data_IF_073071159877
#
_entry.id   IF_073071159877
#
_cell.length_a   1.000
_cell.length_b   1.000
_cell.length_c   1.000
_cell.angle_alpha   90.00
_cell.angle_beta   90.00
_cell.angle_gamma   90.00
#
_symmetry.space_group_name_H-M   'P 1'
#
loop_
_entity.id
_entity.type
_entity.pdbx_description
1 polymer ?
#
# COMPACT_ATOMS: atom_id res chain seq x y z
N UNK A 1 13.71 -3.49 -14.87
CA UNK A 1 13.80 -3.72 -14.20
C UNK A 1 12.79 -2.58 -13.04
N UNK A 2 11.51 -3.11 -12.76
CA UNK A 2 10.55 -2.53 -11.90
C UNK A 2 11.01 -2.04 -10.22
N UNK A 3 11.69 -1.03 -10.34
CA UNK A 3 11.51 -0.64 -8.99
C UNK A 3 10.28 0.50 -8.70
N UNK A 4 9.78 -0.17 -7.49
CA UNK A 4 8.30 0.69 -7.04
C UNK A 4 7.80 1.08 -5.99
N UNK A 5 8.22 2.74 -5.95
CA UNK A 5 8.15 3.07 -4.49
C UNK A 5 7.78 2.55 -3.75
N UNK A 6 7.47 2.18 -2.10
CA UNK A 6 6.63 1.86 -1.06
C UNK A 6 5.33 2.44 -0.85
N UNK A 7 5.10 3.77 -1.62
CA UNK A 7 3.64 4.71 -1.19
C UNK A 7 3.10 4.78 -2.68
N UNK A 8 3.41 4.62 -3.61
CA UNK A 8 2.92 3.89 -5.13
C UNK A 8 2.42 2.04 -4.70
N UNK A 9 3.39 1.67 -4.14
CA UNK A 9 3.13 0.17 -3.32
C UNK A 9 1.66 -0.10 -2.85
N UNK A 10 1.81 0.61 -1.39
CA UNK A 10 0.63 1.07 -0.97
C UNK A 10 -1.04 1.93 -1.69
N UNK A 11 -0.61 2.83 -2.72
CA UNK A 11 -1.36 3.64 -3.66
C UNK A 11 -1.84 2.48 -4.15
N UNK A 12 -1.53 1.54 -4.78
CA UNK A 12 -1.86 0.93 -5.82
C UNK A 12 -2.90 -0.30 -5.56
N UNK A 13 -1.75 -1.32 -4.64
CA UNK A 13 -1.78 -2.38 -4.57
C UNK A 13 -2.39 -2.89 -2.83
N UNK A 14 -2.10 -1.71 -1.99
CA UNK A 14 -2.75 -1.51 -0.34
C UNK A 14 -1.31 -2.57 0.04
N UNK A 15 -0.69 -3.01 -0.75
CA UNK A 15 0.57 -4.23 0.31
C UNK A 15 2.15 -3.43 -0.42
N UNK A 16 3.00 -3.74 0.82
CA UNK A 16 5.00 -3.51 0.89
C UNK A 16 5.00 -4.45 -0.21
N UNK A 17 4.45 -5.78 -0.39
CA UNK A 17 5.12 -7.16 -1.56
C UNK A 17 3.57 -7.20 -2.46
N UNK A 18 3.02 -6.29 -3.54
CA UNK A 18 2.47 -6.40 -4.52
C UNK A 18 2.19 -8.08 -5.22
N UNK A 19 1.49 -8.30 -5.49
CA UNK A 19 1.59 -9.45 -6.55
C UNK A 19 0.70 -9.11 -7.31
N UNK A 20 2.08 -8.71 -8.72
CA UNK A 20 2.25 -8.03 -9.84
C UNK A 20 1.50 -8.71 -11.17
N UNK A 21 1.54 -10.29 -10.95
CA UNK A 21 1.33 -11.05 -11.85
C UNK A 21 -0.28 -10.65 -12.50
N UNK A 22 -1.18 -10.11 -12.44
CA UNK A 22 -2.48 -9.35 -12.91
C UNK A 22 -2.24 -7.67 -12.61
N UNK A 23 -2.96 -6.87 -13.76
CA UNK A 23 -3.29 -5.95 -13.27
C UNK A 23 -4.50 -5.50 -12.06
N UNK A 24 -5.68 -4.72 -12.09
CA UNK A 24 -6.16 -4.92 -10.98
C UNK A 24 -5.96 -3.61 -10.24
N UNK A 25 -5.34 -2.74 -10.39
CA UNK A 25 -4.90 -1.59 -9.59
C UNK A 25 -6.22 -0.68 -8.85
N UNK A 26 -5.64 -0.20 -7.94
CA UNK A 26 -6.35 0.71 -6.84
C UNK A 26 -6.89 1.97 -8.11
N UNK A 27 -8.33 2.43 -7.59
CA UNK A 27 -8.80 3.53 -8.30
C UNK A 27 -9.02 4.24 -7.11
N UNK A 28 -8.84 5.26 -6.71
CA UNK A 28 -9.13 6.38 -5.41
C UNK A 28 -10.03 6.92 -5.93
N UNK A 29 -11.90 6.88 -5.38
CA UNK A 29 -13.30 7.28 -5.60
C UNK A 29 -13.48 8.73 -4.87
N UNK A 30 -12.77 9.09 -4.02
CA UNK A 30 -13.51 10.16 -3.25
C UNK A 30 -13.66 11.13 -3.94
N UNK A 31 -13.14 12.18 -5.34
CA UNK A 31 -13.82 13.06 -6.00
C UNK A 31 -15.42 12.85 -7.19
N UNK A 32 -15.27 11.43 -6.89
CA UNK A 32 -16.40 11.00 -7.69
C UNK A 32 -17.29 10.57 -6.90
N UNK A 33 -17.40 10.00 -5.95
CA UNK A 33 -18.34 9.12 -4.89
C UNK A 33 -18.71 9.92 -3.64
N UNK A 34 -18.21 10.50 -3.20
CA UNK A 34 -18.23 11.78 -1.82
C UNK A 34 -19.31 12.60 -2.14
N UNK A 35 -20.37 13.09 -1.56
CA UNK A 35 -21.03 14.26 -1.41
C UNK A 35 -22.33 13.89 -1.84
N UNK A 36 -23.04 12.74 -3.06
CA UNK A 36 -24.13 12.35 -3.52
C UNK A 36 -25.20 12.13 -2.60
N UNK A 37 -25.04 11.96 -1.27
CA UNK A 37 -25.96 11.38 -0.35
C UNK A 37 -25.94 10.11 0.61
N UNK A 38 -25.55 9.67 -0.38
CA UNK A 38 -24.51 8.13 0.54
C UNK A 38 -23.95 8.25 1.46
N UNK A 39 -24.86 7.85 2.67
CA UNK A 39 -23.78 8.78 4.14
C UNK A 39 -22.59 7.28 4.33
N UNK A 40 -22.61 6.26 3.98
CA UNK A 40 -21.35 5.39 4.03
C UNK A 40 -20.14 5.96 2.92
N UNK A 41 -20.05 6.66 1.90
CA UNK A 41 -19.09 7.08 1.17
C UNK A 41 -19.12 8.72 1.45
N UNK A 42 -20.23 9.27 1.88
CA UNK A 42 -19.95 10.54 2.38
C UNK A 42 -18.95 10.98 3.45
N UNK A 43 -19.50 9.87 4.52
CA UNK A 43 -18.93 10.06 6.12
C UNK A 43 -17.40 9.39 5.83
N UNK A 44 -16.98 8.45 5.20
CA UNK A 44 -15.59 8.32 4.26
C UNK A 44 -14.48 9.01 4.58
N UNK A 45 -13.47 8.54 4.91
CA UNK A 45 -11.87 9.24 4.64
C UNK A 45 -11.25 8.63 3.18
N UNK A 46 -11.75 7.57 3.19
CA UNK A 46 -11.16 6.80 1.94
C UNK A 46 -12.08 5.79 1.03
N UNK A 47 -12.22 6.06 -0.32
CA UNK A 47 -13.10 5.47 -1.06
C UNK A 47 -12.44 5.27 -2.61
N UNK A 48 -12.58 3.91 -2.13
CA UNK A 48 -11.23 2.42 -3.84
C UNK A 48 -12.01 1.49 -4.27
N UNK A 49 -11.60 1.34 -5.35
CA UNK A 49 -12.18 0.01 -5.45
C UNK A 49 -11.41 -0.36 -6.87
N UNK A 50 -11.54 -1.84 -7.19
CA UNK A 50 -10.84 -1.96 -8.04
C UNK A 50 -11.84 -2.40 -9.55
N UNK A 51 -11.15 -3.14 -10.25
CA UNK A 51 -11.85 -3.39 -11.47
C UNK A 51 -11.64 -5.25 -11.87
N UNK A 52 -12.48 -6.20 -11.69
CA UNK A 52 -12.71 -6.92 -12.34
C UNK A 52 -13.04 -7.57 -13.75
N UNK A 53 -12.75 -7.52 -14.89
CA UNK A 53 -12.17 -7.75 -16.00
C UNK A 53 -13.33 -8.90 -16.41
N UNK A 54 -14.21 -8.97 -17.08
CA UNK A 54 -15.30 -9.99 -17.35
C UNK A 54 -16.38 -10.55 -16.04
N UNK A 55 -16.19 -9.63 -15.27
CA UNK A 55 -17.22 -10.32 -14.17
C UNK A 55 -18.02 -10.04 -14.09
N UNK A 56 -19.06 -8.91 -14.59
CA UNK A 56 -20.44 -8.62 -14.47
C UNK A 56 -21.33 -9.79 -14.62
N UNK A 57 -21.17 -11.04 -15.02
CA UNK A 57 -21.88 -12.08 -14.94
C UNK A 57 -22.03 -12.73 -13.32
N UNK A 58 -21.64 -12.31 -12.39
CA UNK A 58 -21.38 -12.29 -11.17
C UNK A 58 -22.91 -12.50 -10.70
N UNK A 59 -23.32 -13.71 -9.95
CA UNK A 59 -24.98 -14.02 -9.53
C UNK A 59 -24.72 -12.96 -8.21
N UNK A 60 -25.73 -13.02 -7.45
CA UNK A 60 -26.30 -11.92 -6.67
C UNK A 60 -25.36 -13.00 -5.00
N UNK A 61 -25.63 -14.53 -5.20
CA UNK A 61 -25.34 -15.15 -4.06
C UNK A 61 -23.16 -15.13 -4.12
N UNK A 62 -22.72 -14.92 -5.13
CA UNK A 62 -21.40 -14.89 -5.89
C UNK A 62 -21.07 -13.49 -4.69
N UNK A 63 -22.19 -12.11 -5.14
CA UNK A 63 -21.44 -10.97 -4.34
C UNK A 63 -22.02 -11.13 -3.22
N UNK A 64 -22.77 -11.38 -2.34
CA UNK A 64 -22.98 -11.54 -0.86
C UNK A 64 -21.58 -12.45 -0.57
N UNK A 65 -21.40 -13.48 -1.21
CA UNK A 65 -19.96 -14.13 -0.57
C UNK A 65 -18.86 -13.27 -0.72
N UNK A 66 -18.57 -12.31 -1.79
CA UNK A 66 -17.56 -11.64 -1.42
C UNK A 66 -17.68 -10.51 -0.58
N UNK A 67 -18.89 -10.05 -0.37
CA UNK A 67 -19.08 -8.76 1.20
C UNK A 67 -18.68 -9.55 2.30
N UNK A 68 -19.25 -10.69 2.31
CA UNK A 68 -19.03 -11.57 3.64
C UNK A 68 -17.43 -11.91 3.83
N UNK A 69 -17.09 -12.19 2.66
CA UNK A 69 -15.52 -12.76 2.65
C UNK A 69 -14.78 -11.00 3.26
N UNK A 70 -15.16 -9.86 2.68
CA UNK A 70 -14.44 -8.61 3.49
C UNK A 70 -14.92 -8.14 4.64
N UNK A 71 -16.21 -8.99 5.08
CA UNK A 71 -16.45 -8.85 6.44
C UNK A 71 -15.92 -9.41 7.29
N UNK A 72 -15.05 -10.51 7.27
CA UNK A 72 -14.13 -11.61 8.12
C UNK A 72 -13.58 -10.24 8.99
N UNK A 73 -13.33 -10.93 10.17
CA UNK A 73 -12.83 -10.18 11.24
C UNK A 73 -11.24 -9.75 11.22
N UNK A 74 -10.43 -10.31 10.12
CA UNK A 74 -9.48 -10.49 9.88
C UNK A 74 -9.47 -9.59 8.73
N UNK A 75 -10.20 -9.41 7.52
CA UNK A 75 -10.48 -7.84 6.67
C UNK A 75 -10.74 -6.83 7.93
N UNK A 76 -12.44 -7.22 7.93
CA UNK A 76 -12.70 -6.01 8.83
C UNK A 76 -13.62 -5.01 8.19
N UNK A 77 -13.46 -5.07 6.75
CA UNK A 77 -14.29 -4.47 5.74
C UNK A 77 -16.04 -4.05 6.85
N UNK A 78 -16.42 -2.85 6.52
CA UNK A 78 -17.94 -2.57 6.83
C UNK A 78 -18.88 -3.18 5.81
N UNK A 79 -18.29 -3.43 4.73
CA UNK A 79 -19.54 -3.70 3.43
C UNK A 79 -18.69 -3.94 2.53
N UNK A 80 -19.29 -3.82 1.00
CA UNK A 80 -18.91 -3.62 -0.34
C UNK A 80 -20.29 -3.24 -1.00
N UNK A 81 -19.56 -2.37 -2.14
CA UNK A 81 -20.26 -1.64 -3.15
C UNK A 81 -20.06 -2.37 -4.71
N UNK A 82 -20.73 -2.63 -5.16
CA UNK A 82 -20.33 -3.26 -6.44
C UNK A 82 -20.86 -1.93 -7.55
N UNK A 83 -20.56 -2.08 -8.57
CA UNK A 83 -20.90 -1.81 -10.39
C UNK A 83 -20.55 -2.77 -11.14
N UNK A 84 -21.72 -2.92 -11.74
CA UNK A 84 -21.74 -4.04 -13.07
C UNK A 84 -21.95 -2.97 -14.33
N UNK A 85 -20.70 -2.88 -15.56
CA UNK A 85 -21.33 -2.42 -16.98
C UNK A 85 -21.68 -3.60 -17.87
N UNK A 86 -23.44 -3.30 -18.15
CA UNK A 86 -23.88 -3.88 -18.84
C UNK A 86 -23.40 -4.00 -20.28
N UNK A 87 -24.08 -5.19 -20.90
CA UNK A 87 -23.46 -5.31 -22.32
C UNK A 87 -23.79 -4.11 -23.18
N UNK A 88 -24.88 -2.91 -23.41
CA UNK A 88 -25.13 -2.29 -23.67
C UNK A 88 -24.27 -0.88 -23.27
N UNK A 89 -23.29 -0.69 -22.33
CA UNK A 89 -22.72 -0.19 -21.65
C UNK A 89 -22.69 1.06 -20.56
N UNK A 90 -24.18 0.69 -20.23
CA UNK A 90 -25.04 1.20 -19.18
C UNK A 90 -24.46 0.62 -17.70
N UNK A 91 -24.40 1.98 -16.73
CA UNK A 91 -23.38 1.56 -15.23
C UNK A 91 -24.83 0.76 -14.04
N UNK A 92 -25.28 -0.14 -13.79
CA UNK A 92 -26.01 -0.70 -12.63
C UNK A 92 -25.13 -0.79 -11.52
N UNK A 93 -25.34 -0.01 -10.28
CA UNK A 93 -24.65 -0.56 -9.13
C UNK A 93 -26.03 -0.93 -7.71
N UNK A 94 -24.99 -1.37 -6.36
CA UNK A 94 -26.30 -1.66 -5.75
C UNK A 94 -26.18 -0.50 -5.42
N UNK A 95 -26.17 0.48 -5.67
CA UNK A 95 -26.25 1.91 -4.76
C UNK A 95 -27.35 3.25 -5.90
N UNK A 96 -27.15 2.82 -6.81
CA UNK A 96 -27.17 3.33 -8.07
C UNK A 96 -28.45 4.99 -7.77
N UNK A 97 -29.47 4.54 -6.67
CA UNK A 97 -30.43 5.60 -6.25
C UNK A 97 -29.81 6.48 -5.61
N UNK A 98 -28.45 6.97 -5.15
CA UNK A 98 -27.71 7.95 -4.91
C UNK A 98 -27.28 8.53 -5.78
N UNK A 99 -26.88 8.35 -7.17
CA UNK A 99 -25.95 8.69 -8.04
C UNK A 99 -26.75 8.76 -9.15
N UNK A 100 -26.53 9.75 -10.01
CA UNK A 100 -26.96 10.25 -11.83
C UNK A 100 -25.95 9.08 -12.84
N UNK A 101 -26.65 8.97 -14.18
CA UNK A 101 -25.54 8.41 -14.55
C UNK A 101 -24.95 9.45 -15.23
N UNK A 102 -24.19 10.07 -14.74
CA UNK A 102 -23.48 10.81 -15.46
C UNK A 102 -22.42 10.71 -14.28
N UNK A 103 -22.14 10.53 -12.79
CA UNK A 103 -21.44 9.86 -11.75
C UNK A 103 -21.02 8.78 -12.26
N UNK A 104 -22.41 8.12 -12.80
CA UNK A 104 -21.79 6.51 -12.51
C UNK A 104 -21.02 6.31 -14.06
N UNK A 105 -21.34 7.07 -15.24
CA UNK A 105 -20.08 7.17 -16.30
C UNK A 105 -18.48 7.49 -15.96
N UNK A 106 -18.68 8.34 -15.14
CA UNK A 106 -17.39 8.38 -14.44
C UNK A 106 -17.18 7.74 -13.83
N UNK A 107 -17.40 7.14 -12.66
CA UNK A 107 -16.76 6.02 -11.97
C UNK A 107 -16.63 4.65 -13.46
N UNK A 108 -17.08 4.61 -14.37
CA UNK A 108 -16.95 3.51 -15.40
C UNK A 108 -15.70 4.06 -15.94
N UNK A 109 -15.64 5.42 -16.66
CA UNK A 109 -14.20 5.26 -17.02
C UNK A 109 -13.14 6.04 -15.98
N UNK A 110 -12.78 5.91 -14.94
CA UNK A 110 -11.84 6.01 -13.75
C UNK A 110 -11.49 4.65 -14.12
N UNK A 111 -12.00 3.77 -13.93
CA UNK A 111 -11.14 2.17 -13.97
C UNK A 111 -11.25 2.18 -16.19
N UNK A 112 -11.61 2.50 -16.60
CA UNK A 112 -11.79 2.10 -18.18
C UNK A 112 -12.35 1.01 -18.07
N UNK A 113 -13.04 0.94 -17.66
CA UNK A 113 -13.96 -0.33 -17.75
C UNK A 113 -14.79 -0.03 -19.04
N UNK A 114 -15.40 -1.70 -19.21
CA UNK A 114 -15.91 -2.10 -20.52
C UNK A 114 -17.21 -2.56 -20.18
N UNK A 115 -17.56 -2.67 -20.76
CA UNK A 115 -19.17 -3.91 -21.32
C UNK A 115 -18.89 -5.14 -20.64
N UNK A 116 -19.48 -6.08 -19.75
CA UNK A 116 -18.77 -7.09 -19.41
C UNK A 116 -17.93 -7.21 -17.60
N UNK A 117 -17.61 -6.10 -17.06
CA UNK A 117 -16.82 -5.74 -16.23
C UNK A 117 -17.76 -5.70 -14.82
N UNK A 118 -17.04 -5.97 -13.88
CA UNK A 118 -17.59 -5.64 -12.36
C UNK A 118 -16.35 -4.75 -11.56
N UNK A 119 -17.05 -3.69 -10.94
CA UNK A 119 -16.19 -2.65 -10.20
C UNK A 119 -16.83 -3.10 -9.19
N UNK A 120 -15.91 -3.34 -7.88
CA UNK A 120 -15.83 -3.37 -6.65
C UNK A 120 -15.59 -2.35 -5.73
N UNK A 121 -16.18 -1.94 -4.64
CA UNK A 121 -16.07 -0.81 -3.97
C UNK A 121 -15.79 -0.83 -2.23
N UNK A 122 -14.69 -0.88 -1.96
CA UNK A 122 -14.79 -0.39 -0.37
C UNK A 122 -14.25 1.05 0.36
N UNK A 123 -14.67 0.90 1.60
CA UNK A 123 -14.39 2.90 1.77
C UNK A 123 -14.61 2.55 3.13
N UNK A 124 -13.92 3.07 4.21
CA UNK A 124 -13.44 3.67 5.54
C UNK A 124 -13.27 4.84 6.13
N UNK A 125 -12.84 4.70 7.31
CA UNK A 125 -12.69 5.83 8.31
C UNK A 125 -10.86 5.97 7.93
N UNK A 126 -10.16 5.31 8.00
CA UNK A 126 -8.30 5.00 7.57
C UNK A 126 -8.36 4.31 6.44
N UNK A 127 -7.88 5.36 5.51
CA UNK A 127 -7.33 5.23 4.26
C UNK A 127 -6.38 3.48 4.07
N UNK A 128 -5.24 4.01 5.35
CA UNK A 128 -4.37 2.53 4.88
C UNK A 128 -5.42 1.79 5.24
N UNK A 129 -6.01 1.51 6.44
CA UNK A 129 -6.68 0.28 6.72
C UNK A 129 -7.33 -0.37 5.77
N UNK A 130 -8.18 0.60 5.18
CA UNK A 130 -9.27 0.36 3.50
C UNK A 130 -8.51 -0.46 2.45
N UNK A 131 -7.40 0.51 2.08
CA UNK A 131 -6.30 -0.44 1.38
C UNK A 131 -5.82 -1.57 1.76
N UNK A 132 -5.81 -1.97 2.38
CA UNK A 132 -5.22 -3.57 2.58
C UNK A 132 -6.48 -3.94 3.07
N UNK A 133 -7.99 -4.10 3.12
CA UNK A 133 -8.82 -4.80 3.44
C UNK A 133 -9.12 -4.68 1.32
N UNK A 134 -9.29 -3.87 0.94
CA UNK A 134 -9.11 -3.89 -0.49
C UNK A 134 -8.49 -4.73 -1.48
N UNK A 135 -7.10 -5.08 -0.53
CA UNK A 135 -5.77 -5.88 -0.90
C UNK A 135 -6.18 -7.38 -1.19
N UNK A 136 -6.71 -7.67 -0.07
CA UNK A 136 -7.72 -8.82 0.40
C UNK A 136 -8.48 -9.23 -0.63
N UNK A 137 -9.35 -8.27 -1.19
CA UNK A 137 -10.55 -8.15 -2.19
C UNK A 137 -9.98 -8.58 -3.67
N UNK A 138 -8.47 -7.65 -3.54
CA UNK A 138 -8.16 -8.19 -5.06
C UNK A 138 -7.40 -9.49 -5.20
N UNK A 139 -7.05 -9.94 -4.00
CA UNK A 139 -5.83 -11.05 -4.27
C UNK A 139 -7.33 -12.09 -4.54
N UNK A 140 -8.63 -12.05 -3.59
CA UNK A 140 -9.78 -13.20 -3.88
C UNK A 140 -10.02 -13.08 -5.29
N UNK A 141 -10.44 -12.18 -5.76
CA UNK A 141 -10.76 -11.44 -6.99
C UNK A 141 -9.58 -12.36 -7.85
N UNK A 142 -8.53 -12.08 -8.07
CA UNK A 142 -6.94 -13.09 -8.32
C UNK A 142 -7.47 -14.01 -8.71
N UNK A 143 -7.74 -14.80 -7.64
CA UNK A 143 -7.70 -16.31 -7.25
C UNK A 143 -8.75 -16.71 -8.21
N UNK A 144 -9.82 -16.15 -7.91
CA UNK A 144 -11.47 -16.42 -8.53
C UNK A 144 -11.19 -16.49 -10.02
N UNK A 145 -10.78 -15.81 -10.56
CA UNK A 145 -10.70 -15.56 -11.82
C UNK A 145 -9.73 -16.11 -12.50
N UNK A 146 -8.83 -16.76 -11.50
CA UNK A 146 -7.39 -17.71 -12.05
C UNK A 146 -6.15 -16.55 -12.83
N UNK A 147 -6.05 -15.19 -12.13
CA UNK A 147 -5.65 -14.39 -12.72
C UNK A 147 -3.73 -14.86 -11.96
N UNK A 148 -3.80 -15.52 -10.89
CA UNK A 148 -2.58 -16.06 -9.99
C UNK A 148 -1.80 -17.37 -10.36
N UNK A 149 -1.38 -17.30 -11.84
CA UNK A 149 -0.87 -18.31 -12.19
C UNK A 149 0.31 -18.85 -11.16
N UNK A 150 0.26 -19.85 -10.72
CA UNK A 150 1.61 -20.81 -10.39
C UNK A 150 2.61 -20.46 -10.98
N UNK A 151 2.73 -20.83 -12.58
CA UNK A 151 3.57 -20.67 -13.07
C UNK A 151 4.30 -19.56 -13.80
N UNK A 152 3.69 -18.72 -13.56
CA UNK A 152 4.51 -17.37 -13.73
C UNK A 152 4.98 -16.86 -12.72
N UNK A 153 6.19 -15.98 -12.95
CA UNK A 153 7.08 -15.25 -11.71
C UNK A 153 7.54 -14.18 -12.19
N UNK A 154 6.09 -13.04 -11.36
CA UNK A 154 6.38 -11.78 -11.63
C UNK A 154 7.21 -11.14 -10.44
N UNK A 155 8.54 -10.28 -10.65
CA UNK A 155 9.45 -9.88 -9.49
C UNK A 155 9.45 -8.56 -9.99
N UNK A 156 9.67 -7.98 -8.59
CA UNK A 156 9.89 -6.54 -8.41
C UNK A 156 10.77 -5.87 -7.68
N UNK A 157 11.07 -4.48 -7.53
CA UNK A 157 11.78 -4.36 -6.17
C UNK A 157 10.77 -3.23 -5.53
N UNK A 158 10.80 -3.48 -4.23
CA UNK A 158 9.76 -2.38 -3.34
C UNK A 158 11.02 -1.94 -2.61
N UNK A 159 10.95 -0.06 -2.94
CA UNK A 159 12.40 1.04 -2.37
C UNK A 159 11.52 1.44 -1.95
N UNK A 160 12.38 2.67 -1.41
CA UNK A 160 11.73 4.05 -0.97
C UNK A 160 10.98 3.84 0.60
N UNK A 161 11.56 2.60 1.14
CA UNK A 161 10.72 3.15 2.29
C UNK A 161 11.00 4.44 3.21
N UNK A 162 10.53 4.56 4.34
CA UNK A 162 10.46 5.69 5.42
C UNK A 162 11.86 5.51 6.13
N UNK A 163 12.17 6.15 6.48
CA UNK A 163 13.77 5.71 7.49
C UNK A 163 13.02 5.68 8.48
N UNK A 164 11.92 6.45 8.98
CA UNK A 164 11.97 6.66 10.34
C UNK A 164 10.28 5.86 10.53
N UNK A 165 9.56 5.96 11.63
CA UNK A 165 8.25 5.69 11.51
C UNK A 165 8.25 6.03 13.17
N UNK A 166 6.79 6.99 13.35
CA UNK A 166 6.52 7.36 14.74
C UNK A 166 5.79 6.06 15.50
N UNK A 167 6.40 6.12 16.73
CA UNK A 167 5.21 5.04 17.90
C UNK A 167 4.52 6.05 18.73
N UNK A 168 3.42 5.73 18.97
CA UNK A 168 2.46 6.41 19.44
C UNK A 168 2.78 6.03 21.32
N UNK A 169 3.22 4.74 20.89
CA UNK A 169 3.59 3.99 22.37
C UNK A 169 4.85 4.72 22.96
N UNK A 170 6.06 4.96 22.41
CA UNK A 170 7.28 5.79 22.60
C UNK A 170 6.92 6.70 22.42
N UNK A 171 5.93 8.22 21.79
CA UNK A 171 5.98 9.13 21.77
C UNK A 171 7.24 9.58 20.79
N UNK A 172 7.77 8.85 19.92
CA UNK A 172 9.20 9.31 18.92
C UNK A 172 9.66 8.63 17.86
N UNK A 173 9.76 9.06 17.61
CA UNK A 173 10.76 8.19 16.23
C UNK A 173 11.66 7.49 16.21
N UNK A 174 11.19 5.92 15.59
CA UNK A 174 11.78 4.15 15.58
C UNK A 174 12.21 4.61 14.40
N UNK A 175 13.54 4.05 14.07
CA UNK A 175 14.64 2.97 13.06
C UNK A 175 13.04 2.08 11.91
N UNK A 176 12.59 2.68 10.98
CA UNK A 176 11.64 1.56 10.48
C UNK A 176 12.21 0.01 10.38
N UNK A 177 13.16 -0.22 9.99
CA UNK A 177 13.82 -1.09 9.50
C UNK A 177 15.36 -0.83 11.00
N UNK A 178 16.34 -0.61 10.36
CA UNK A 178 17.51 -0.27 11.57
C UNK A 178 18.30 0.64 12.28
N UNK A 179 18.60 1.25 12.92
CA UNK A 179 19.78 2.61 13.34
C UNK A 179 20.45 2.23 12.56
N UNK A 180 21.18 1.87 11.75
CA UNK A 180 21.82 1.81 10.64
C UNK A 180 21.79 1.94 8.91
N UNK A 181 20.85 1.92 8.93
CA UNK A 181 20.02 1.73 7.27
C UNK A 181 20.27 3.51 7.26
N UNK A 182 20.99 3.72 5.87
CA UNK A 182 21.55 4.90 5.60
C UNK A 182 20.13 5.13 4.75
N UNK A 183 20.36 6.81 5.18
CA UNK A 183 18.90 7.53 4.52
C UNK A 183 19.37 7.60 2.70
N UNK A 184 18.84 8.11 2.39
CA UNK A 184 18.89 8.38 0.74
C UNK A 184 19.49 9.55 1.03
N UNK A 185 20.65 9.45 0.03
CA UNK A 185 21.75 10.56 -0.41
C UNK A 185 21.03 12.26 -0.42
N UNK A 186 20.28 12.28 -1.44
CA UNK A 186 19.33 13.37 -1.58
C UNK A 186 18.86 13.94 -0.73
N UNK A 187 17.81 12.80 0.48
CA UNK A 187 17.17 13.34 1.41
C UNK A 187 18.08 13.46 2.96
N UNK A 188 19.10 13.46 2.76
CA UNK A 188 19.91 14.07 4.16
C UNK A 188 19.69 15.23 4.79
N UNK A 189 19.52 16.22 4.07
CA UNK A 189 19.21 17.33 4.29
C UNK A 189 17.74 17.55 5.23
N UNK A 190 17.08 16.70 5.05
CA UNK A 190 15.77 17.09 5.65
C UNK A 190 15.77 16.13 7.25
N UNK A 191 17.15 15.51 7.59
CA UNK A 191 17.14 15.25 8.77
C UNK A 191 17.08 16.27 9.82
N UNK A 192 17.51 17.38 9.51
CA UNK A 192 17.19 18.30 10.29
C UNK A 192 16.22 19.27 10.47
N UNK A 193 15.06 19.27 9.21
CA UNK A 193 13.89 19.87 8.90
C UNK A 193 12.56 19.26 8.93
N UNK A 194 12.86 17.99 8.41
CA UNK A 194 11.36 17.10 8.40
C UNK A 194 11.90 15.73 8.29
N UNK A 195 12.54 14.86 9.65
CA UNK A 195 12.83 13.85 9.46
C UNK A 195 11.87 12.60 9.18
N UNK A 196 10.53 13.03 9.33
CA UNK A 196 9.64 11.75 9.22
C UNK A 196 9.72 11.82 7.65
N UNK A 197 10.05 12.77 6.54
CA UNK A 197 9.80 12.62 5.32
C UNK A 197 11.02 11.75 3.97
N UNK A 198 11.75 11.63 4.95
CA UNK A 198 13.28 11.13 4.68
C UNK A 198 13.00 9.47 4.63
N UNK A 199 13.70 9.37 3.15
CA UNK A 199 13.46 7.98 2.67
C UNK A 199 15.04 7.02 3.25
N UNK A 200 14.64 5.36 3.65
CA UNK A 200 15.18 4.39 3.76
C UNK A 200 15.82 4.28 2.32
N UNK A 201 17.84 4.10 1.97
CA UNK A 201 18.23 3.56 1.44
C UNK A 201 17.78 2.14 1.48
N UNK A 202 16.51 1.15 1.34
CA UNK A 202 16.31 0.12 1.79
C UNK A 202 15.51 -0.38 0.56
N UNK A 203 15.51 -1.54 0.41
CA UNK A 203 14.87 -2.85 -0.77
C UNK A 203 14.51 -3.81 -0.49
N UNK A 204 12.96 -4.12 -0.56
CA UNK A 204 13.10 -5.65 -0.90
C UNK A 204 12.52 -5.88 -1.86
N UNK A 205 13.17 -7.56 -2.34
CA UNK A 205 12.96 -8.61 -3.67
C UNK A 205 11.58 -8.90 -3.48
N UNK A 206 10.57 -8.48 -4.20
CA UNK A 206 9.15 -9.53 -4.26
C UNK A 206 8.84 -10.20 -5.25
N UNK A 207 8.68 -11.21 -4.77
CA UNK A 207 8.02 -12.27 -5.74
C UNK A 207 6.90 -12.68 -5.65
N UNK A 208 5.81 -12.41 -6.74
CA UNK A 208 4.35 -13.23 -6.82
C UNK A 208 3.57 -12.49 -5.21
N UNK A 209 3.80 -11.43 -5.13
CA UNK A 209 3.41 -11.29 -3.76
C UNK A 209 3.84 -11.75 -2.06
N UNK A 210 5.23 -12.12 -2.70
CA UNK A 210 5.93 -12.73 -1.06
C UNK A 210 7.32 -11.73 -1.01
N UNK A 211 7.84 -11.21 -0.17
CA UNK A 211 8.84 -10.99 0.33
C UNK A 211 9.79 -12.00 -0.15
N UNK A 212 10.80 -12.39 -0.70
CA UNK A 212 11.93 -13.19 -0.99
C UNK A 212 13.37 -12.57 -0.07
N UNK A 213 13.58 -11.67 -0.34
CA UNK A 213 14.58 -11.23 0.81
C UNK A 213 14.84 -9.40 0.16
N UNK A 214 14.86 -8.82 1.44
CA UNK A 214 15.22 -7.54 1.89
C UNK A 214 16.88 -7.11 2.18
N UNK A 215 17.52 -5.56 1.77
CA UNK A 215 17.77 -5.17 2.30
C UNK A 215 18.24 -3.40 2.64
N UNK A 216 19.61 -2.96 3.20
CA UNK A 216 19.86 -2.10 3.05
C UNK A 216 21.22 -1.38 2.53
N UNK A 217 21.41 -0.11 2.36
CA UNK A 217 22.96 0.63 2.41
C UNK A 217 22.94 0.70 3.72
N UNK A 218 24.21 0.45 4.45
CA UNK A 218 24.34 0.78 5.76
C UNK A 218 25.19 2.15 6.19
N UNK A 219 25.15 2.58 7.29
CA UNK A 219 25.68 4.28 7.41
C UNK A 219 27.18 3.70 7.97
N UNK A 220 28.20 3.90 7.51
CA UNK A 220 29.69 3.90 7.57
C UNK A 220 29.92 4.84 8.11
N UNK A 221 29.51 6.74 7.82
CA UNK A 221 29.76 8.11 8.05
C UNK A 221 29.69 8.14 9.62
N UNK A 222 30.67 8.50 10.28
CA UNK A 222 30.52 8.67 11.96
C UNK A 222 29.56 9.83 11.90
N UNK A 223 29.56 10.99 11.57
CA UNK A 223 28.36 11.97 11.69
C UNK A 223 27.30 11.85 11.52
N UNK A 224 27.08 11.29 9.99
CA UNK A 224 25.71 10.80 9.84
C UNK A 224 24.96 9.75 10.90
N UNK A 225 26.00 8.34 11.45
CA UNK A 225 25.72 7.72 12.40
C UNK A 225 24.93 8.47 14.07
N UNK A 226 25.61 9.55 14.24
CA UNK A 226 25.34 9.82 15.39
C UNK A 226 24.23 11.13 15.36
N UNK A 227 24.10 11.24 14.12
CA UNK A 227 22.60 12.41 13.71
C UNK A 227 21.91 11.30 13.57
N UNK A 228 21.73 10.08 13.44
CA UNK A 228 20.48 9.13 13.32
C UNK A 228 19.97 9.06 14.89
N UNK A 229 21.66 8.40 15.52
CA UNK A 229 20.79 7.85 17.41
C UNK A 229 20.47 8.94 17.93
N UNK A 230 20.40 10.32 17.86
CA UNK A 230 20.24 11.62 18.33
C UNK A 230 18.66 11.19 17.94
N UNK A 231 18.19 11.62 16.75
CA UNK A 231 16.81 11.62 16.31
C UNK A 231 15.72 10.15 16.88
N UNK A 232 16.55 9.53 16.65
CA UNK A 232 16.42 8.33 17.88
C UNK A 232 16.67 7.65 19.57
N UNK A 233 16.68 9.46 19.94
CA UNK A 233 16.61 9.37 21.29
C UNK A 233 17.78 8.57 21.82
N UNK A 234 18.72 7.87 21.39
CA UNK A 234 19.88 7.86 22.36
C UNK A 234 20.60 8.39 22.56
N UNK A 235 21.05 8.39 23.92
CA UNK A 235 22.66 9.38 24.48
C UNK A 235 23.42 8.70 23.84
N UNK A 236 24.45 9.81 23.94
CA UNK A 236 26.07 8.63 23.11
C UNK A 236 26.44 7.30 23.52
N UNK A 237 26.36 7.49 25.18
CA UNK A 237 26.70 6.65 26.16
C UNK A 237 25.72 5.29 26.03
N UNK A 238 24.20 5.40 25.66
CA UNK A 238 23.76 4.13 25.11
C UNK A 238 24.16 3.69 24.17
N UNK A 239 24.40 4.43 23.14
CA UNK A 239 24.47 4.14 21.59
C UNK A 239 26.46 3.66 21.71
N UNK A 240 26.56 3.63 22.60
CA UNK A 240 28.01 3.81 22.56
C UNK A 240 28.01 2.10 23.57
N UNK A 241 27.27 1.62 24.58
CA UNK A 241 27.41 0.67 24.77
C UNK A 241 26.59 -0.55 24.28
N UNK A 242 25.32 -0.11 23.44
CA UNK A 242 24.83 -1.19 22.26
C UNK A 242 25.53 -0.99 21.02
N UNK A 243 26.41 -0.40 20.71
CA UNK A 243 26.60 -0.76 19.37
C UNK A 243 28.25 0.02 18.84
N UNK A 244 28.96 -0.10 20.36
CA UNK A 244 30.34 0.58 20.13
C UNK A 244 31.49 -0.12 19.33
N UNK A 245 31.38 -1.13 19.54
CA UNK A 245 32.26 -2.53 18.65
C UNK A 245 31.90 -1.94 17.46
N UNK A 246 30.60 -2.44 16.88
CA UNK A 246 30.27 -1.76 15.40
C UNK A 246 30.86 -0.47 14.93
N UNK A 247 30.20 0.32 15.74
CA UNK A 247 31.02 1.96 15.77
C UNK A 247 32.39 1.72 15.31
N UNK A 248 33.32 1.03 15.91
CA UNK A 248 34.50 0.96 16.08
C UNK A 248 35.59 0.42 14.83
N UNK A 249 34.34 -0.54 14.32
CA UNK A 249 34.61 -1.28 13.30
C UNK A 249 34.95 -0.62 12.21
N UNK A 250 33.60 0.06 11.88
CA UNK A 250 33.44 1.12 10.27
C UNK A 250 34.47 2.19 10.40
N UNK A 251 35.16 2.73 11.30
CA UNK A 251 36.15 3.50 11.60
C UNK A 251 37.36 3.16 10.49
N UNK A 252 37.67 1.88 10.28
CA UNK A 252 38.33 0.99 9.57
C UNK A 252 37.84 1.26 7.97
N UNK A 253 37.10 1.20 8.03
CA UNK A 253 35.98 1.20 6.35
C UNK A 253 34.91 0.07 6.51
N UNK A 254 33.99 0.44 5.75
CA UNK A 254 33.08 -0.54 5.57
C UNK A 254 32.67 -0.57 3.99
N UNK A 255 32.47 -1.79 3.02
CA UNK A 255 31.85 -2.11 2.19
C UNK A 255 29.60 -1.49 2.43
N UNK A 256 29.56 -1.37 0.95
CA UNK A 256 28.28 -1.22 1.51
C UNK A 256 27.30 -3.05 1.26
N UNK A 257 26.38 -2.75 2.77
CA UNK A 257 26.23 -3.92 3.00
C UNK A 257 24.49 -3.54 3.95
N UNK A 258 23.73 -4.66 4.25
CA UNK A 258 22.81 -4.38 4.62
C UNK A 258 21.38 -5.69 4.39
#
# INVERSE_FOLDING_TARGET
HDALPICEAMRLYGSDKPDIRFGMQFVELMDILKGHGFSVFDNATYIGGICAEGAAGYTRKQLDALTEFVKKPQIGAKGMVYARIEADGTVKSSVDKFYTQEVLQQLKEAFGAKPGDLILILSGDDAMKTRKQLCELRLEMGNQLGLRDKNTFACLWVVDFPLFEWSEEEGRLMAMHHPFTSPKPEDIHLLDTNPAAVRANAYDMVINGVEVGGGSIRIHDSQLQNKMFELLGFTPERAQEQFGFLMNAFKFGAPPHG
#
